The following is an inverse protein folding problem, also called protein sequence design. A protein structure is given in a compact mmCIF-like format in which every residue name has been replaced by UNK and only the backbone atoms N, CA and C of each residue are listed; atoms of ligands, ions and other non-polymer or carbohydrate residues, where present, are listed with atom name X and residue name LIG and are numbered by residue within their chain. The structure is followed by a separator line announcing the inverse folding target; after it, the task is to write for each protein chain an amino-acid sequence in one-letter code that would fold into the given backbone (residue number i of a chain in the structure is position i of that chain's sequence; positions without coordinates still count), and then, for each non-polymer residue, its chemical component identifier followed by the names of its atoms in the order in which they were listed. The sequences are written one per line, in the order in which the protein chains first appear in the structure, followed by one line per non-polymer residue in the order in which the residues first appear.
data_IF_352052071813
#
_entry.id   IF_352052071813
#
_cell.length_a   1.000
_cell.length_b   1.000
_cell.length_c   1.000
_cell.angle_alpha   90.00
_cell.angle_beta   90.00
_cell.angle_gamma   90.00
#
_symmetry.space_group_name_H-M   'P 1'
#
loop_
_entity.id
_entity.type
_entity.pdbx_description
1 polymer ?
#
# COMPACT_ATOMS: atom_id res chain seq x y z
N UNK A 1 40.42 39.26 -14.74
CA UNK A 1 39.54 38.72 -15.93
C UNK A 1 39.24 37.11 -14.96
N UNK A 2 37.86 36.63 -14.25
CA UNK A 2 36.58 37.65 -14.90
C UNK A 2 35.75 37.04 -13.76
N UNK A 3 35.08 37.90 -13.33
CA UNK A 3 33.83 37.56 -12.02
C UNK A 3 32.56 37.22 -13.03
N UNK A 4 32.91 36.78 -14.57
CA UNK A 4 31.61 36.22 -15.62
C UNK A 4 32.01 34.75 -15.12
N UNK A 5 32.73 33.87 -14.60
CA UNK A 5 32.45 32.78 -14.89
C UNK A 5 31.67 31.90 -13.51
N UNK A 6 31.88 32.58 -12.68
CA UNK A 6 31.04 32.55 -11.40
C UNK A 6 29.71 32.41 -11.05
N UNK A 7 29.43 33.44 -11.97
CA UNK A 7 27.94 34.32 -12.18
C UNK A 7 27.46 32.50 -13.28
N UNK A 8 27.66 32.55 -13.82
CA UNK A 8 27.80 31.60 -15.12
C UNK A 8 27.34 30.41 -14.53
N UNK A 9 28.25 29.60 -13.96
CA UNK A 9 28.12 28.57 -12.97
C UNK A 9 27.14 28.37 -12.35
N UNK A 10 26.55 29.38 -11.59
CA UNK A 10 25.45 29.91 -10.68
C UNK A 10 24.20 30.15 -11.05
N UNK A 11 24.49 30.58 -12.64
CA UNK A 11 23.04 30.73 -13.57
C UNK A 11 23.04 29.18 -13.92
N UNK A 12 24.37 28.24 -14.44
CA UNK A 12 23.78 27.04 -14.66
C UNK A 12 23.38 25.69 -13.92
N UNK A 13 23.90 25.85 -12.57
CA UNK A 13 23.64 25.15 -11.39
C UNK A 13 22.00 25.63 -10.85
N UNK A 14 21.12 26.99 -11.08
CA UNK A 14 20.06 27.63 -10.99
C UNK A 14 19.16 26.78 -12.32
N UNK A 15 20.00 26.66 -13.29
CA UNK A 15 18.83 26.11 -14.29
C UNK A 15 18.61 24.30 -14.19
N UNK A 16 19.79 24.19 -13.63
CA UNK A 16 19.98 22.18 -13.46
C UNK A 16 18.82 22.24 -11.94
N UNK A 17 19.32 22.74 -11.06
CA UNK A 17 18.50 23.07 -10.04
C UNK A 17 16.65 23.21 -10.44
N UNK A 18 16.37 23.54 -11.29
CA UNK A 18 15.26 23.82 -11.70
C UNK A 18 14.70 22.81 -12.03
N UNK A 19 15.44 22.04 -12.65
CA UNK A 19 14.99 19.92 -13.67
C UNK A 19 15.02 19.11 -12.10
N UNK A 20 15.66 19.44 -11.20
CA UNK A 20 15.67 18.81 -9.49
C UNK A 20 14.52 18.95 -8.80
N UNK A 21 14.44 20.38 -8.73
CA UNK A 21 13.58 20.70 -7.77
C UNK A 21 11.91 20.57 -8.03
N UNK A 22 11.74 19.54 -8.82
CA UNK A 22 10.08 18.96 -8.82
C UNK A 22 9.96 18.17 -7.85
N UNK A 23 10.18 18.49 -6.70
CA UNK A 23 9.60 17.09 -5.79
C UNK A 23 9.63 17.86 -4.28
N UNK A 24 8.78 18.78 -4.14
CA UNK A 24 8.73 19.72 -2.83
C UNK A 24 7.52 20.86 -3.04
N UNK A 25 6.71 21.03 -3.60
CA UNK A 25 5.54 21.87 -3.73
C UNK A 25 4.06 21.41 -3.79
N UNK A 26 3.14 21.74 -2.67
CA UNK A 26 1.70 21.40 -2.91
C UNK A 26 1.00 21.66 -3.98
N UNK A 27 -0.08 20.87 -4.26
CA UNK A 27 -0.61 20.58 -5.13
C UNK A 27 -1.44 21.75 -5.76
N UNK A 28 -1.59 22.60 -4.67
CA UNK A 28 -2.24 23.97 -6.00
C UNK A 28 -1.38 24.96 -6.60
N UNK A 29 -0.24 24.47 -6.32
CA UNK A 29 1.10 25.77 -7.20
C UNK A 29 1.73 25.16 -8.49
N UNK A 30 0.90 23.82 -8.44
CA UNK A 30 1.81 23.10 -10.05
C UNK A 30 0.33 23.59 -11.16
N UNK A 31 -0.33 23.91 -10.95
CA UNK A 31 -1.71 24.16 -11.98
C UNK A 31 -1.37 25.96 -12.79
N UNK A 32 -0.71 26.65 -11.75
CA UNK A 32 -0.20 28.09 -12.19
C UNK A 32 0.54 27.76 -13.44
N UNK A 33 1.79 26.93 -13.45
CA UNK A 33 3.19 27.11 -13.83
C UNK A 33 3.23 26.43 -15.27
N UNK A 34 2.56 25.06 -15.47
CA UNK A 34 2.48 24.45 -16.75
C UNK A 34 0.95 23.97 -16.85
N UNK A 35 0.27 24.44 -17.89
CA UNK A 35 -1.14 23.91 -18.49
C UNK A 35 -1.15 22.63 -18.87
N UNK A 36 0.38 22.12 -19.77
CA UNK A 36 0.50 20.98 -20.56
C UNK A 36 0.58 19.91 -19.51
N UNK A 37 1.13 20.05 -18.37
CA UNK A 37 1.06 18.69 -17.35
C UNK A 37 0.32 18.07 -16.49
N UNK A 38 -1.00 19.02 -16.66
CA UNK A 38 -2.12 18.35 -16.07
C UNK A 38 -3.12 17.60 -16.52
N UNK A 39 -2.78 16.89 -18.19
CA UNK A 39 -3.54 16.37 -18.88
C UNK A 39 -2.71 14.94 -18.49
N UNK A 40 -1.98 14.16 -17.96
CA UNK A 40 -0.89 12.78 -17.91
C UNK A 40 -1.49 12.23 -16.41
N UNK A 41 -2.45 12.04 -16.42
CA UNK A 41 -2.26 11.33 -14.05
C UNK A 41 -1.79 10.30 -14.42
N UNK A 42 -1.25 9.74 -15.50
CA UNK A 42 -0.65 8.12 -15.34
C UNK A 42 1.15 8.25 -14.53
N UNK A 43 1.85 9.37 -15.50
CA UNK A 43 2.99 9.54 -14.56
C UNK A 43 3.27 10.08 -13.28
N UNK A 44 2.29 10.71 -12.60
CA UNK A 44 1.96 11.62 -11.24
C UNK A 44 2.09 10.28 -10.17
N UNK A 45 1.66 8.82 -10.36
CA UNK A 45 1.25 8.01 -10.01
C UNK A 45 2.70 7.02 -9.32
N UNK A 46 3.97 7.05 -10.83
CA UNK A 46 4.81 6.49 -10.74
C UNK A 46 6.16 7.38 -10.02
N UNK A 47 6.12 8.67 -9.50
CA UNK A 47 6.82 9.14 -9.04
C UNK A 47 6.57 8.80 -7.53
N UNK A 48 5.61 8.83 -7.34
CA UNK A 48 4.91 8.73 -5.95
C UNK A 48 5.21 7.49 -5.08
N UNK A 49 5.50 6.63 -6.13
CA UNK A 49 5.77 4.94 -5.75
C UNK A 49 7.43 4.95 -5.45
N UNK A 50 8.40 5.72 -6.14
CA UNK A 50 9.67 5.43 -5.49
C UNK A 50 10.02 6.04 -4.55
N UNK A 51 8.97 6.93 -3.78
CA UNK A 51 9.11 7.59 -2.97
C UNK A 51 8.73 6.53 -1.35
N UNK A 52 7.60 5.95 -1.37
CA UNK A 52 7.81 4.65 -0.46
C UNK A 52 8.90 4.01 -0.21
N UNK A 53 10.16 3.70 -1.45
CA UNK A 53 10.98 2.94 -0.32
C UNK A 53 12.51 3.48 0.11
N UNK A 54 12.22 4.92 0.25
CA UNK A 54 13.57 5.52 1.08
C UNK A 54 12.96 6.04 2.28
N UNK A 55 13.73 5.85 3.22
CA UNK A 55 13.80 6.72 4.60
C UNK A 55 14.96 7.69 3.59
N UNK A 56 14.72 8.86 3.31
CA UNK A 56 15.20 9.81 3.01
C UNK A 56 15.57 10.59 4.21
N UNK A 57 16.76 10.11 5.09
CA UNK A 57 17.22 10.74 6.16
C UNK A 57 18.37 11.48 5.17
N UNK A 58 17.72 12.63 4.98
CA UNK A 58 18.70 14.34 4.70
C UNK A 58 18.76 14.38 5.98
N UNK A 59 19.97 13.67 6.41
CA UNK A 59 20.25 14.23 7.71
C UNK A 59 20.58 16.09 7.85
N UNK A 60 20.03 17.14 8.31
CA UNK A 60 19.61 17.98 8.14
C UNK A 60 21.12 19.00 7.68
N UNK A 61 20.80 19.30 6.55
CA UNK A 61 21.84 20.44 6.46
C UNK A 61 21.77 21.33 6.96
N UNK A 62 23.07 21.43 7.98
CA UNK A 62 22.69 22.18 9.66
C UNK A 62 22.15 24.21 8.78
N UNK A 63 21.29 24.70 9.43
CA UNK A 63 21.01 26.00 9.20
C UNK A 63 22.31 26.86 8.61
N UNK A 64 21.44 27.00 7.43
CA UNK A 64 22.77 27.92 6.15
C UNK A 64 23.35 28.72 6.97
N UNK A 65 23.67 28.85 8.55
CA UNK A 65 24.40 29.66 9.25
C UNK A 65 26.04 29.18 9.80
N UNK A 66 26.10 27.61 8.94
CA UNK A 66 27.86 26.83 9.54
C UNK A 66 28.60 26.27 8.20
N UNK A 67 28.12 26.89 6.78
CA UNK A 67 29.13 26.49 6.04
C UNK A 67 29.94 27.96 6.06
N UNK A 68 31.11 27.62 6.94
CA UNK A 68 32.06 28.75 7.18
C UNK A 68 32.94 28.90 6.09
N UNK A 69 33.21 27.85 5.74
CA UNK A 69 34.57 27.84 4.69
C UNK A 69 34.32 26.30 3.41
N UNK A 70 34.88 26.79 2.43
CA UNK A 70 34.84 25.95 0.91
C UNK A 70 34.97 24.14 1.01
N UNK A 71 36.08 23.87 2.38
CA UNK A 71 35.73 22.48 2.85
C UNK A 71 34.53 21.84 3.14
N UNK A 72 33.69 22.74 3.70
CA UNK A 72 32.58 22.36 4.37
C UNK A 72 31.06 22.20 3.01
N UNK A 73 31.53 22.88 2.01
CA UNK A 73 30.66 23.22 1.12
C UNK A 73 30.75 22.15 0.37
N UNK A 74 32.69 21.73 -0.15
CA UNK A 74 33.07 20.25 -0.88
C UNK A 74 32.46 18.95 -0.07
N UNK A 75 32.31 18.90 1.01
CA UNK A 75 32.01 17.91 1.75
C UNK A 75 30.86 17.78 1.24
N UNK A 76 29.71 18.56 1.61
CA UNK A 76 28.61 18.54 1.31
C UNK A 76 27.89 18.27 -0.15
N UNK A 77 28.81 18.42 -1.60
CA UNK A 77 28.91 18.48 -2.34
C UNK A 77 29.03 16.68 -3.06
N UNK A 78 30.51 16.33 -1.91
CA UNK A 78 30.37 14.59 -2.37
C UNK A 78 29.78 14.14 -1.78
N UNK A 79 28.62 14.44 -0.42
CA UNK A 79 28.16 13.42 -0.14
C UNK A 79 26.83 13.83 -0.48
N UNK A 80 26.17 14.47 -1.49
CA UNK A 80 25.11 14.57 -2.18
C UNK A 80 25.32 14.03 -3.50
N UNK A 81 26.76 14.07 -3.99
CA UNK A 81 27.22 12.95 -5.56
C UNK A 81 26.91 11.27 -4.68
N UNK A 82 27.56 11.19 -3.84
CA UNK A 82 27.68 9.73 -3.05
C UNK A 82 25.92 9.25 -3.16
N UNK A 83 25.23 10.01 -2.87
CA UNK A 83 23.88 9.69 -2.14
C UNK A 83 23.04 9.87 -3.74
N UNK A 84 23.62 10.39 -4.86
CA UNK A 84 22.76 10.54 -5.82
C UNK A 84 23.39 9.44 -6.37
N UNK A 85 24.55 8.60 -6.19
CA UNK A 85 25.24 7.39 -6.83
C UNK A 85 24.30 6.17 -6.36
N UNK A 86 23.96 6.02 -4.94
CA UNK A 86 23.33 5.51 -4.26
C UNK A 86 21.70 4.98 -4.52
N UNK A 87 21.26 6.06 -5.10
CA UNK A 87 19.53 6.00 -5.46
C UNK A 87 19.71 5.73 -7.48
N UNK A 88 20.36 6.12 -8.16
CA UNK A 88 20.71 5.47 -9.02
C UNK A 88 21.26 4.04 -9.37
N UNK A 89 21.82 3.79 -8.39
CA UNK A 89 22.07 2.20 -7.80
C UNK A 89 20.74 0.99 -7.79
N UNK A 90 20.23 1.95 -6.80
CA UNK A 90 19.16 1.11 -6.01
C UNK A 90 17.78 1.38 -7.08
N UNK A 91 17.16 2.53 -8.26
CA UNK A 91 16.68 2.62 -9.04
C UNK A 91 16.87 1.63 -10.34
N UNK A 92 18.30 1.02 -10.68
CA UNK A 92 18.70 -0.02 -11.58
C UNK A 92 18.22 -0.85 -10.96
N UNK A 93 18.88 -1.79 -9.52
CA UNK A 93 18.74 -2.52 -9.29
C UNK A 93 16.67 -3.16 -8.73
N UNK A 94 15.66 -2.27 -8.60
CA UNK A 94 14.87 -1.76 -8.75
C UNK A 94 14.09 -2.50 -10.54
N UNK A 95 14.74 -1.80 -11.41
CA UNK A 95 14.34 -1.93 -12.53
C UNK A 95 14.25 -3.13 -13.11
N UNK A 96 16.00 -3.54 -12.70
CA UNK A 96 16.40 -5.12 -13.31
C UNK A 96 15.09 -6.34 -12.37
N UNK A 97 14.96 -6.19 -10.86
CA UNK A 97 14.13 -6.58 -10.08
C UNK A 97 12.64 -7.16 -10.70
N UNK A 98 11.95 -5.69 -10.80
CA UNK A 98 10.59 -5.80 -12.06
C UNK A 98 10.64 -6.21 -13.11
N UNK A 99 12.05 -6.56 -13.97
CA UNK A 99 11.96 -7.06 -15.07
C UNK A 99 11.83 -8.68 -15.14
N UNK A 100 12.27 -8.85 -14.45
CA UNK A 100 13.42 -10.32 -13.69
C UNK A 100 11.21 -10.86 -13.46
N UNK A 101 10.87 -10.01 -12.69
CA UNK A 101 9.53 -10.45 -12.17
C UNK A 101 8.22 -10.43 -13.53
N UNK A 102 8.80 -9.00 -13.89
CA UNK A 102 7.49 -9.99 -15.50
C UNK A 102 8.09 -10.57 -16.07
N UNK A 103 9.43 -10.89 -16.55
CA UNK A 103 9.62 -12.32 -16.80
C UNK A 103 9.22 -13.40 -16.41
N UNK A 104 9.11 -13.70 -15.17
CA UNK A 104 8.55 -14.67 -14.51
C UNK A 104 7.33 -15.05 -14.74
N UNK A 105 6.28 -14.32 -14.53
CA UNK A 105 5.35 -14.05 -14.73
C UNK A 105 4.62 -14.22 -16.14
N UNK A 106 5.18 -13.60 -17.25
CA UNK A 106 4.94 -14.07 -18.25
C UNK A 106 5.35 -15.37 -19.35
N UNK A 107 6.47 -16.24 -18.40
CA UNK A 107 6.77 -17.45 -18.40
C UNK A 107 6.03 -18.40 -17.99
N UNK A 108 4.88 -18.35 -16.27
CA UNK A 108 3.88 -18.54 -15.66
C UNK A 108 2.64 -18.68 -16.65
N UNK A 109 2.46 -17.62 -17.64
CA UNK A 109 1.35 -17.40 -18.55
C UNK A 109 1.70 -17.62 -19.95
N UNK A 110 2.96 -18.37 -20.02
CA UNK A 110 3.01 -19.07 -21.57
C UNK A 110 3.50 -18.14 -22.62
N UNK A 111 3.21 -16.31 -22.22
CA UNK A 111 3.68 -15.46 -23.04
C UNK A 111 4.86 -15.51 -23.68
N UNK A 112 4.93 -15.23 -25.03
CA UNK A 112 6.41 -15.47 -25.62
C UNK A 112 6.66 -13.58 -26.25
N UNK A 113 5.59 -12.89 -25.75
CA UNK A 113 5.32 -11.62 -27.11
C UNK A 113 5.69 -10.38 -26.03
N UNK A 114 5.95 -10.51 -24.79
CA UNK A 114 5.66 -9.40 -23.74
C UNK A 114 7.06 -8.69 -23.74
N UNK A 115 7.23 -7.34 -24.31
CA UNK A 115 8.02 -6.60 -24.30
C UNK A 115 7.80 -5.66 -23.26
N UNK A 116 8.30 -6.09 -21.56
CA UNK A 116 8.14 -4.78 -20.75
C UNK A 116 8.68 -3.52 -20.69
N UNK A 117 8.15 -2.28 -21.59
CA UNK A 117 8.53 -0.73 -21.24
C UNK A 117 9.09 -0.52 -20.01
N UNK A 118 9.84 -0.67 -19.27
CA UNK A 118 9.96 0.40 -18.36
C UNK A 118 9.67 -0.34 -17.05
N UNK A 119 9.48 -1.29 -16.92
CA UNK A 119 8.89 -2.51 -15.78
C UNK A 119 7.34 -2.29 -15.18
N UNK A 120 6.75 -2.06 -16.51
CA UNK A 120 5.38 -1.42 -16.44
C UNK A 120 4.44 -3.42 -15.85
N UNK A 121 4.22 -3.59 -14.99
CA UNK A 121 3.29 -5.06 -14.69
C UNK A 121 1.79 -4.49 -15.09
N UNK A 122 1.24 -3.81 -14.87
CA UNK A 122 0.04 -3.49 -15.07
C UNK A 122 -1.07 -4.30 -16.08
N UNK A 123 -0.40 -4.51 -17.35
CA UNK A 123 -0.46 -5.45 -18.42
C UNK A 123 -0.58 -7.01 -18.52
N UNK A 124 -0.18 -7.52 -17.92
CA UNK A 124 0.57 -8.44 -17.64
C UNK A 124 -0.62 -9.55 -17.46
N UNK A 125 -1.66 -9.11 -16.87
CA UNK A 125 -2.76 -10.15 -16.42
C UNK A 125 -4.12 -9.84 -17.43
N UNK A 126 -3.61 -8.76 -18.78
CA UNK A 126 -4.73 -8.57 -19.64
C UNK A 126 -5.62 -9.18 -20.06
N UNK A 127 -5.24 -10.20 -20.84
CA UNK A 127 -5.93 -11.20 -21.25
C UNK A 127 -6.64 -12.66 -20.00
N UNK A 128 -6.15 -12.43 -18.74
CA UNK A 128 -6.50 -13.72 -18.09
C UNK A 128 -7.47 -13.68 -17.78
N UNK A 129 -8.54 -14.84 -17.90
CA UNK A 129 -10.45 -14.70 -17.73
C UNK A 129 -10.75 -13.83 -16.05
N UNK A 130 -9.40 -14.54 -14.88
CA UNK A 130 -10.15 -14.00 -13.41
C UNK A 130 -9.43 -12.70 -13.60
N UNK A 131 -8.25 -12.56 -13.52
CA UNK A 131 -6.92 -11.75 -12.63
C UNK A 131 -7.00 -10.66 -14.11
N UNK A 132 -7.63 -10.64 -15.05
CA UNK A 132 -7.37 -9.09 -15.77
C UNK A 132 -8.30 -7.55 -14.75
N UNK A 133 -8.16 -6.93 -15.00
CA UNK A 133 -8.73 -5.70 -14.04
C UNK A 133 -10.53 -5.87 -14.89
N UNK A 134 -11.11 -5.43 -13.75
CA UNK A 134 -12.71 -5.79 -14.20
C UNK A 134 -13.18 -3.88 -15.17
N UNK A 135 -14.04 -4.28 -16.12
CA UNK A 135 -14.34 -2.58 -16.51
C UNK A 135 -15.49 -2.48 -15.87
N UNK A 136 -16.71 -3.42 -15.99
CA UNK A 136 -17.92 -2.61 -15.46
C UNK A 136 -18.11 -3.99 -14.12
N UNK A 137 -18.98 -3.64 -13.27
CA UNK A 137 -19.79 -4.47 -12.13
C UNK A 137 -20.04 -5.53 -12.77
N UNK A 138 -20.91 -5.75 -13.78
CA UNK A 138 -21.32 -7.08 -14.45
C UNK A 138 -19.82 -7.84 -14.96
N UNK A 139 -18.76 -7.33 -15.30
CA UNK A 139 -17.64 -8.44 -15.00
C UNK A 139 -17.13 -8.52 -14.54
N UNK A 140 -17.13 -8.22 -13.35
CA UNK A 140 -16.26 -8.14 -11.48
C UNK A 140 -16.99 -9.51 -11.14
N UNK A 141 -18.42 -9.38 -11.03
CA UNK A 141 -19.35 -10.45 -10.89
C UNK A 141 -19.31 -12.08 -11.72
N UNK A 142 -19.04 -11.77 -12.65
CA UNK A 142 -18.55 -12.64 -13.44
C UNK A 142 -17.29 -13.54 -13.54
N UNK A 143 -16.72 -12.96 -12.76
CA UNK A 143 -15.21 -13.17 -12.77
C UNK A 143 -15.20 -14.03 -11.15
N UNK A 144 -16.61 -13.80 -10.48
CA UNK A 144 -16.66 -14.66 -9.23
C UNK A 144 -15.31 -14.41 -8.31
N UNK A 145 -15.29 -13.17 -8.13
CA UNK A 145 -14.15 -12.03 -7.46
C UNK A 145 -14.40 -11.80 -5.67
N UNK A 146 -15.27 -11.40 -5.88
CA UNK A 146 -16.47 -11.05 -4.59
C UNK A 146 -17.40 -11.85 -4.19
N UNK A 147 -17.54 -12.19 -2.61
CA UNK A 147 -19.02 -12.78 -2.12
C UNK A 147 -20.24 -12.17 -2.83
N UNK A 148 -21.01 -13.02 -2.87
CA UNK A 148 -22.15 -12.36 -3.49
C UNK A 148 -23.24 -11.58 -1.89
N UNK A 149 -22.06 -11.58 -0.89
CA UNK A 149 -22.76 -10.21 -0.02
C UNK A 149 -21.70 -9.02 0.09
N UNK A 150 -20.31 -9.13 -0.48
CA UNK A 150 -19.46 -8.14 -0.61
C UNK A 150 -19.91 -7.59 -2.07
N UNK A 151 -20.29 -7.92 -2.96
CA UNK A 151 -20.86 -7.96 -4.07
C UNK A 151 -21.66 -6.68 -4.05
N UNK A 152 -23.40 -7.29 -2.88
CA UNK A 152 -24.33 -7.03 -3.03
C UNK A 152 -23.96 -4.82 -2.19
N UNK A 153 -22.75 -5.47 -1.30
CA UNK A 153 -22.80 -4.17 -0.69
C UNK A 153 -22.14 -3.22 -1.55
N UNK A 154 -20.99 -3.60 -2.17
CA UNK A 154 -20.26 -2.75 -2.55
C UNK A 154 -20.80 -2.15 -4.19
N UNK A 155 -22.15 -2.81 -4.68
CA UNK A 155 -22.64 -2.22 -5.59
C UNK A 155 -23.49 -2.08 -5.61
N UNK A 156 -25.04 -2.27 -4.32
CA UNK A 156 -26.20 -1.33 -3.85
C UNK A 156 -25.14 0.45 -3.26
N UNK A 157 -23.91 0.29 -3.17
CA UNK A 157 -23.34 1.47 -1.91
C UNK A 157 -23.15 2.67 -3.25
N UNK A 158 -22.59 2.41 -4.37
CA UNK A 158 -22.62 2.72 -5.92
C UNK A 158 -23.36 3.07 -6.84
N UNK A 159 -24.71 2.41 -6.64
CA UNK A 159 -26.02 2.97 -7.82
C UNK A 159 -26.68 4.50 -6.48
N UNK A 160 -26.39 4.29 -5.61
CA UNK A 160 -26.69 5.01 -4.42
C UNK A 160 -25.43 6.83 -4.36
N UNK A 161 -24.42 6.68 -4.66
CA UNK A 161 -23.72 7.31 -4.28
C UNK A 161 -23.50 7.70 -6.48
N UNK A 162 -23.88 7.37 -7.24
CA UNK A 162 -24.37 7.52 -8.23
C UNK A 162 -25.60 8.46 -8.52
N UNK A 163 -26.77 8.36 -7.90
CA UNK A 163 -27.63 9.03 -8.02
C UNK A 163 -27.62 10.47 -7.00
N UNK A 164 -26.37 10.47 -5.94
CA UNK A 164 -26.47 11.84 -5.28
C UNK A 164 -25.14 12.51 -6.25
N UNK A 165 -24.42 11.87 -7.09
CA UNK A 165 -23.63 12.61 -7.49
C UNK A 165 -23.48 13.23 -9.17
N UNK A 166 -24.51 12.57 -9.67
CA UNK A 166 -25.22 13.10 -10.98
C UNK A 166 -23.93 12.43 -12.19
N UNK A 167 -23.28 11.20 -12.15
CA UNK A 167 -22.57 10.92 -12.80
C UNK A 167 -23.05 9.96 -13.86
N UNK A 168 -22.91 10.14 -15.32
CA UNK A 168 -23.52 9.05 -16.21
C UNK A 168 -23.24 7.71 -16.38
N UNK A 169 -22.10 7.28 -15.93
CA UNK A 169 -21.60 6.05 -15.57
C UNK A 169 -20.98 5.56 -14.66
N UNK A 170 -20.91 4.93 -13.78
CA UNK A 170 -20.49 4.42 -12.41
C UNK A 170 -19.61 3.27 -12.34
N UNK A 171 -19.34 2.64 -13.42
CA UNK A 171 -18.53 1.29 -13.08
C UNK A 171 -17.18 1.20 -12.60
N UNK A 172 -17.33 -0.12 -11.99
CA UNK A 172 -16.64 -0.76 -10.99
C UNK A 172 -15.33 0.39 -11.38
N UNK A 173 -14.89 -0.17 -12.84
CA UNK A 173 -13.44 0.66 -12.88
C UNK A 173 -13.50 2.17 -12.34
N UNK A 174 -13.81 3.38 -12.14
CA UNK A 174 -14.14 4.22 -12.13
C UNK A 174 -13.39 4.40 -10.61
N UNK A 175 -14.29 3.36 -9.46
CA UNK A 175 -13.85 3.18 -8.27
C UNK A 175 -12.75 2.70 -7.92
N UNK A 176 -12.23 2.02 -8.57
CA UNK A 176 -10.62 1.24 -8.98
C UNK A 176 -9.71 1.76 -9.51
N UNK A 177 -10.00 2.72 -10.08
CA UNK A 177 -9.34 3.72 -10.85
C UNK A 177 -8.86 5.40 -9.92
N UNK A 178 -9.69 4.96 -8.53
CA UNK A 178 -9.57 6.68 -7.67
C UNK A 178 -10.63 7.62 -8.54
N UNK A 179 -11.10 7.06 -9.48
CA UNK A 179 -11.90 8.58 -10.52
C UNK A 179 -13.07 8.78 -9.36
N UNK A 180 -14.01 7.90 -8.23
CA UNK A 180 -15.11 8.55 -7.64
C UNK A 180 -14.66 7.69 -6.23
N UNK A 181 -15.42 8.23 -4.90
CA UNK A 181 -15.52 7.87 -3.94
C UNK A 181 -16.69 7.05 -3.52
N UNK A 182 -16.05 5.56 -3.16
CA UNK A 182 -17.63 5.31 -2.41
C UNK A 182 -17.80 5.55 -1.48
N UNK A 183 -18.94 6.02 -1.20
CA UNK A 183 -20.24 5.67 0.43
C UNK A 183 -20.48 4.38 0.90
N UNK A 184 -19.66 3.72 1.73
CA UNK A 184 -21.02 2.60 1.81
C UNK A 184 -22.26 3.29 2.74
N UNK A 185 -23.35 3.07 2.27
CA UNK A 185 -24.83 2.73 3.13
C UNK A 185 -24.54 1.92 4.12
N UNK A 186 -24.73 2.21 5.66
CA UNK A 186 -24.22 1.90 7.12
C UNK A 186 -25.62 0.93 6.92
N UNK A 187 -26.61 0.94 6.82
CA UNK A 187 -27.71 0.29 7.16
C UNK A 187 -27.20 -1.30 6.21
N UNK A 188 -26.26 -1.38 5.57
CA UNK A 188 -25.53 -2.51 4.98
C UNK A 188 -24.67 -3.22 5.64
N UNK A 189 -24.00 -2.50 6.40
CA UNK A 189 -22.99 -3.35 7.23
C UNK A 189 -23.40 -4.07 8.49
N UNK A 190 -24.28 -3.16 8.92
CA UNK A 190 -25.00 -4.45 9.97
C UNK A 190 -25.15 -5.84 10.10
N UNK A 191 -25.47 -6.34 8.55
CA UNK A 191 -25.59 -7.44 8.07
C UNK A 191 -24.40 -7.98 7.51
N UNK A 192 -23.57 -7.42 7.25
CA UNK A 192 -22.51 -7.58 6.67
C UNK A 192 -20.91 -8.40 7.68
N UNK A 193 -21.34 -7.19 8.59
CA UNK A 193 -19.40 -7.22 9.33
C UNK A 193 -20.34 -7.54 10.98
N UNK A 194 -19.27 -8.52 11.31
CA UNK A 194 -19.21 -9.47 12.73
C UNK A 194 -17.60 -8.41 13.11
N UNK A 195 -18.45 -7.93 15.00
CA UNK A 195 -17.18 -7.79 15.41
C UNK A 195 -16.46 -9.37 16.38
N UNK A 196 -15.35 -9.33 15.50
CA UNK A 196 -14.15 -10.07 16.08
C UNK A 196 -14.10 -10.35 17.57
N UNK A 197 -13.80 -8.79 17.53
CA UNK A 197 -13.21 -8.66 19.16
C UNK A 197 -13.63 -6.86 19.15
N UNK A 198 -13.59 -6.60 20.59
CA UNK A 198 -13.26 -4.87 20.71
C UNK A 198 -12.58 -4.15 19.44
N UNK A 199 -12.90 -3.54 18.51
CA UNK A 199 -12.70 -2.41 17.92
C UNK A 199 -11.67 -3.49 16.39
N UNK A 200 -11.89 -4.74 16.46
CA UNK A 200 -11.53 -5.81 15.27
C UNK A 200 -12.74 -6.32 14.32
N UNK A 201 -13.13 -6.15 13.38
CA UNK A 201 -14.33 -6.29 12.64
C UNK A 201 -13.67 -7.68 11.57
N UNK A 202 -14.70 -8.45 11.25
CA UNK A 202 -15.37 -9.54 10.29
C UNK A 202 -15.74 -9.29 8.99
N UNK A 203 -15.63 -9.43 8.17
CA UNK A 203 -16.68 -9.84 6.64
C UNK A 203 -16.13 -10.42 5.73
N UNK A 204 -16.88 -11.26 5.18
CA UNK A 204 -16.75 -11.91 3.99
C UNK A 204 -16.32 -10.84 2.62
N UNK A 205 -15.36 -11.00 1.96
CA UNK A 205 -15.01 -10.64 0.30
C UNK A 205 -14.69 -11.10 -0.67
N UNK A 206 -13.76 -12.27 -0.40
CA UNK A 206 -13.54 -12.90 -1.84
C UNK A 206 -14.40 -14.20 -1.69
N UNK A 207 -14.36 -14.86 -2.67
CA UNK A 207 -14.72 -16.12 -3.05
C UNK A 207 -13.72 -16.82 -2.69
N UNK A 208 -14.43 -18.49 -2.30
CA UNK A 208 -13.31 -19.19 -1.82
C UNK A 208 -12.56 -20.22 -2.95
N UNK A 209 -13.20 -20.24 -4.29
CA UNK A 209 -12.42 -20.50 -5.58
C UNK A 209 -11.69 -19.46 -5.96
N UNK A 210 -11.84 -18.24 -6.11
CA UNK A 210 -10.94 -17.38 -6.28
C UNK A 210 -9.78 -17.19 -5.03
N UNK A 211 -9.86 -17.08 -3.90
CA UNK A 211 -8.35 -17.47 -2.97
C UNK A 211 -7.66 -18.39 -3.19
N UNK A 212 -8.17 -19.12 -3.60
CA UNK A 212 -7.40 -20.73 -3.67
C UNK A 212 -7.13 -20.30 -5.31
N UNK A 213 -7.60 -19.40 -6.44
CA UNK A 213 -6.33 -19.49 -7.41
C UNK A 213 -5.50 -18.39 -7.43
N UNK A 214 -5.66 -17.30 -6.58
CA UNK A 214 -4.69 -16.49 -5.87
C UNK A 214 -3.74 -17.15 -5.52
N UNK A 215 -3.74 -17.83 -4.26
CA UNK A 215 -3.09 -18.43 -3.49
C UNK A 215 -2.22 -19.12 -4.43
N UNK A 216 -2.59 -20.21 -5.38
CA UNK A 216 -1.95 -21.15 -6.37
C UNK A 216 -1.01 -20.66 -7.61
N UNK A 217 -1.10 -19.36 -7.61
CA UNK A 217 -0.68 -18.56 -8.53
C UNK A 217 0.38 -18.01 -7.49
N UNK A 218 0.44 -17.62 -6.65
CA UNK A 218 1.46 -17.01 -5.73
C UNK A 218 2.74 -17.83 -5.18
N UNK A 219 1.99 -19.26 -4.98
CA UNK A 219 2.63 -20.96 -4.74
C UNK A 219 2.92 -21.20 -6.14
N UNK A 220 2.87 -21.39 -7.10
CA UNK A 220 3.85 -21.63 -8.41
C UNK A 220 4.84 -20.25 -8.89
N UNK A 221 4.57 -19.11 -8.78
CA UNK A 221 5.42 -18.34 -8.81
C UNK A 221 6.49 -18.15 -7.95
N UNK A 222 6.15 -18.41 -6.86
CA UNK A 222 7.01 -18.79 -5.75
C UNK A 222 8.60 -19.98 -5.80
N UNK A 223 7.53 -20.93 -6.28
CA UNK A 223 8.50 -22.21 -6.43
C UNK A 223 9.20 -22.18 -7.64
N UNK A 224 8.41 -21.39 -9.02
CA UNK A 224 9.21 -20.96 -10.30
C UNK A 224 10.37 -20.00 -10.24
N UNK A 225 10.26 -19.00 -9.18
CA UNK A 225 11.39 -17.97 -8.86
C UNK A 225 12.75 -18.82 -7.87
N UNK A 226 12.18 -19.59 -7.11
CA UNK A 226 13.41 -20.07 -6.38
C UNK A 226 14.20 -21.19 -7.36
N UNK A 227 13.34 -22.06 -8.01
CA UNK A 227 14.10 -22.54 -8.99
C UNK A 227 14.70 -22.16 -10.23
N UNK A 228 14.26 -21.20 -11.07
CA UNK A 228 14.92 -20.43 -12.14
C UNK A 228 15.40 -18.91 -11.99
N UNK A 229 14.66 -18.69 -10.78
CA UNK A 229 15.19 -17.16 -10.83
C UNK A 229 15.57 -16.64 -9.44
N UNK A 230 16.10 -17.74 -8.67
CA UNK A 230 16.89 -17.38 -7.56
C UNK A 230 17.09 -15.91 -6.83
N UNK A 231 17.86 -15.29 -7.93
CA UNK A 231 18.01 -13.73 -7.58
C UNK A 231 16.99 -12.59 -7.17
N UNK A 232 16.09 -13.15 -7.79
CA UNK A 232 14.85 -12.69 -7.36
C UNK A 232 13.99 -12.60 -5.81
N UNK A 233 14.76 -13.33 -5.28
CA UNK A 233 13.93 -13.87 -3.91
C UNK A 233 12.66 -13.69 -3.44
N UNK A 234 11.86 -13.83 -4.36
CA UNK A 234 9.80 -14.00 -4.40
C UNK A 234 9.92 -14.33 -2.85
N UNK A 235 9.90 -15.33 -3.11
CA UNK A 235 9.37 -16.52 -1.88
C UNK A 235 9.60 -16.77 -0.43
N UNK A 236 11.06 -15.46 -0.71
CA UNK A 236 11.49 -15.30 1.12
C UNK A 236 10.78 -14.02 1.49
N UNK A 237 10.28 -13.51 0.89
CA UNK A 237 8.96 -11.62 1.60
C UNK A 237 7.88 -12.52 1.09
N UNK A 238 7.22 -11.82 1.40
CA UNK A 238 5.55 -10.88 1.05
C UNK A 238 5.59 -10.69 -0.41
N UNK A 239 4.76 -10.98 -0.94
CA UNK A 239 4.67 -10.93 -2.23
C UNK A 239 3.70 -9.65 -2.54
N UNK A 240 4.01 -8.66 -2.94
CA UNK A 240 3.43 -7.83 -3.71
C UNK A 240 3.01 -8.16 -4.40
N UNK A 241 1.47 -7.27 -4.77
CA UNK A 241 0.65 -7.95 -5.91
C UNK A 241 0.66 -7.03 -7.00
N UNK A 242 1.39 -5.24 -6.76
CA UNK A 242 1.78 -4.44 -7.58
C UNK A 242 2.81 -5.17 -8.52
N UNK A 243 3.93 -5.63 -7.38
CA UNK A 243 5.32 -6.20 -8.49
C UNK A 243 4.70 -6.91 -9.29
N UNK A 244 3.75 -8.10 -9.24
CA UNK A 244 3.61 -9.20 -10.18
C UNK A 244 2.32 -9.21 -11.10
N UNK A 245 1.94 -7.81 -11.27
CA UNK A 245 0.82 -6.88 -11.93
C UNK A 245 -0.36 -7.14 -11.39
N UNK A 246 -0.85 -7.43 -10.28
CA UNK A 246 -2.14 -7.83 -10.07
C UNK A 246 -2.80 -6.28 -8.73
N UNK A 247 -1.98 -5.21 -9.27
CA UNK A 247 -2.55 -4.11 -8.21
C UNK A 247 -3.54 -3.91 -8.73
N UNK A 248 -4.08 -3.89 -9.16
CA UNK A 248 -6.10 -3.78 -9.34
C UNK A 248 -6.87 -4.41 -7.91
N UNK A 249 -5.90 -5.38 -7.67
CA UNK A 249 -6.94 -6.03 -6.21
C UNK A 249 -7.19 -5.08 -5.22
N UNK A 250 -5.57 -4.93 -5.03
CA UNK A 250 -5.33 -3.98 -4.20
C UNK A 250 -5.75 -2.42 -3.84
N UNK A 251 -6.15 -1.84 -5.41
CA UNK A 251 -6.93 -0.43 -5.52
C UNK A 251 -8.48 -0.97 -4.92
N UNK A 252 -9.04 -2.21 -5.74
CA UNK A 252 -10.38 -2.39 -5.47
C UNK A 252 -10.96 -2.53 -3.72
N UNK A 253 -9.38 -3.76 -3.30
CA UNK A 253 -10.20 -3.99 -1.87
C UNK A 253 -10.11 -2.53 -0.99
N UNK A 254 -9.21 -1.46 -1.63
CA UNK A 254 -9.07 -0.21 -1.03
C UNK A 254 -9.97 0.65 -1.08
N UNK A 255 -10.59 1.18 -2.28
CA UNK A 255 -11.83 1.97 -2.59
C UNK A 255 -12.72 1.23 -2.11
N UNK A 256 -13.12 -0.08 -2.43
CA UNK A 256 -14.81 -0.59 -2.38
C UNK A 256 -14.72 -0.93 -0.69
N UNK A 257 -13.62 -0.99 -0.03
CA UNK A 257 -13.91 -1.90 1.54
C UNK A 257 -13.21 -0.64 2.38
N UNK A 258 -12.15 -1.29 2.24
CA UNK A 258 -11.10 -0.34 3.10
C UNK A 258 -11.29 1.20 3.53
N UNK A 259 -11.37 2.06 2.49
CA UNK A 259 -11.60 3.54 2.52
C UNK A 259 -12.82 3.87 2.95
N UNK A 260 -14.28 3.48 2.18
CA UNK A 260 -15.51 3.46 3.26
C UNK A 260 -15.78 2.67 4.46
N UNK A 261 -15.42 1.68 4.76
CA UNK A 261 -15.26 1.19 6.21
C UNK A 261 -14.73 2.04 6.91
N UNK A 262 -13.21 2.33 6.84
CA UNK A 262 -12.74 3.27 7.70
C UNK A 262 -13.23 4.64 8.00
N UNK A 263 -14.17 5.17 7.32
CA UNK A 263 -15.12 6.08 7.29
C UNK A 263 -15.54 5.86 8.82
N UNK A 264 -16.05 4.93 9.04
CA UNK A 264 -17.41 4.68 9.17
C UNK A 264 -16.88 4.12 11.18
N UNK A 265 -15.46 3.50 10.94
CA UNK A 265 -15.00 2.84 12.24
C UNK A 265 -13.90 3.37 12.49
N UNK A 266 -13.27 4.02 11.95
CA UNK A 266 -11.61 4.11 12.03
C UNK A 266 -11.66 6.20 12.36
N UNK A 267 -12.49 6.45 11.43
CA UNK A 267 -12.66 7.98 11.46
C UNK A 267 -11.74 9.11 12.45
N UNK A 268 -12.39 8.77 14.00
CA UNK A 268 -12.13 9.35 14.86
C UNK A 268 -11.56 8.75 15.69
N UNK A 269 -10.97 7.35 15.61
CA UNK A 269 -10.72 6.72 16.77
C UNK A 269 -8.89 6.89 15.87
N UNK A 270 -8.79 6.76 14.82
CA UNK A 270 -7.66 7.25 14.12
C UNK A 270 -7.16 8.72 13.45
N UNK A 271 -8.26 9.50 13.99
CA UNK A 271 -7.75 10.93 13.88
C UNK A 271 -7.72 10.99 12.00
N UNK A 272 -8.82 10.51 11.20
CA UNK A 272 -8.70 10.70 9.98
C UNK A 272 -9.47 11.85 9.91
N UNK A 273 -10.32 12.78 10.70
CA UNK A 273 -11.13 13.34 10.22
C UNK A 273 -10.63 14.66 11.19
N UNK A 274 -10.92 15.81 10.59
CA UNK A 274 -11.04 17.17 11.85
C UNK A 274 -12.38 16.82 12.01
N UNK A 275 -12.72 17.51 13.61
CA UNK A 275 -14.17 17.78 14.09
C UNK A 275 -14.45 19.06 13.42
N UNK A 276 -15.81 19.08 13.05
CA UNK A 276 -16.22 20.12 12.39
C UNK A 276 -17.11 20.41 11.02
N UNK A 277 -15.84 19.23 10.15
CA UNK A 277 -16.66 19.52 8.92
C UNK A 277 -16.31 17.52 8.30
N UNK A 278 -17.47 17.06 8.00
CA UNK A 278 -18.09 15.96 6.88
C UNK A 278 -17.49 16.45 5.71
N UNK A 279 -16.19 16.19 5.64
CA UNK A 279 -16.14 16.83 4.27
C UNK A 279 -15.89 15.78 2.97
N UNK A 280 -16.41 15.71 2.04
CA UNK A 280 -16.57 14.62 1.04
C UNK A 280 -15.90 14.10 0.17
N UNK A 281 -13.90 14.27 0.84
CA UNK A 281 -13.19 13.74 0.19
C UNK A 281 -12.40 12.45 0.91
N UNK A 282 -11.33 11.84 0.19
CA UNK A 282 -10.62 11.06 0.92
C UNK A 282 -9.90 10.65 2.09
N UNK A 283 -10.41 9.92 2.96
CA UNK A 283 -9.77 9.46 4.06
C UNK A 283 -8.31 9.09 4.02
N UNK A 284 -8.25 8.16 3.55
CA UNK A 284 -7.18 7.29 3.10
C UNK A 284 -6.92 7.42 1.41
N UNK A 285 -5.66 7.68 1.37
CA UNK A 285 -5.21 7.87 -0.28
C UNK A 285 -3.90 7.40 -0.66
N UNK A 286 -3.68 6.20 0.19
CA UNK A 286 -2.40 5.58 -0.26
C UNK A 286 -2.77 4.15 0.28
N UNK A 287 -2.15 3.43 -0.61
CA UNK A 287 -2.34 1.76 -0.39
C UNK A 287 -1.31 0.73 -0.56
N UNK A 288 -1.11 -0.55 0.36
CA UNK A 288 -0.02 -1.37 -0.06
C UNK A 288 -0.45 -2.76 0.49
N UNK A 289 -0.67 -3.49 -0.90
CA UNK A 289 -1.16 -4.88 -0.41
C UNK A 289 -0.20 -6.13 -1.08
N UNK A 290 -0.21 -6.87 -0.27
CA UNK A 290 0.77 -7.80 -0.18
C UNK A 290 0.19 -9.69 0.08
N UNK A 291 0.92 -10.85 0.06
CA UNK A 291 0.63 -11.98 0.33
C UNK A 291 1.63 -12.59 1.03
N UNK A 292 1.62 -12.72 2.46
CA UNK A 292 2.36 -13.14 3.62
C UNK A 292 2.11 -14.52 3.80
N UNK A 293 2.81 -15.30 3.60
CA UNK A 293 2.87 -16.89 3.71
C UNK A 293 3.49 -17.75 4.81
N UNK A 294 2.63 -18.34 5.99
CA UNK A 294 3.06 -18.88 7.10
C UNK A 294 2.40 -20.80 7.03
N UNK A 295 3.40 -21.22 7.42
CA UNK A 295 3.75 -22.92 6.88
C UNK A 295 3.93 -23.66 8.51
N UNK A 296 3.52 -24.75 8.91
CA UNK A 296 3.90 -25.72 9.68
C UNK A 296 5.36 -26.59 9.31
N UNK A 297 5.56 -26.03 8.29
CA UNK A 297 7.06 -26.45 7.52
C UNK A 297 7.64 -25.48 6.47
N UNK A 298 8.15 -24.75 6.85
CA UNK A 298 8.54 -23.29 6.01
C UNK A 298 9.28 -22.95 5.09
N UNK A 299 9.00 -23.07 4.00
CA UNK A 299 10.43 -22.68 2.63
C UNK A 299 9.92 -22.01 1.66
N UNK A 300 11.01 -21.28 1.13
CA UNK A 300 10.33 -20.07 0.16
C UNK A 300 9.77 -20.50 -0.82
N UNK A 301 10.16 -21.93 -1.50
CA UNK A 301 9.40 -22.23 -2.48
C UNK A 301 8.22 -22.84 -2.35
N UNK A 302 7.57 -22.35 -1.38
CA UNK A 302 6.02 -22.11 -1.11
C UNK A 302 5.43 -20.70 -0.99
N UNK A 303 6.71 -20.05 -0.61
CA UNK A 303 5.74 -18.65 -0.74
C UNK A 303 5.53 -18.09 1.13
N UNK A 304 6.03 -19.20 1.57
CA UNK A 304 5.66 -19.79 3.50
C UNK A 304 6.89 -19.63 3.63
N UNK A 305 7.49 -18.68 4.90
CA UNK A 305 8.74 -19.17 4.99
C UNK A 305 8.89 -18.19 6.39
N UNK A 306 7.74 -18.71 7.39
CA UNK A 306 7.78 -18.29 8.49
C UNK A 306 6.87 -19.08 9.31
N UNK A 307 7.01 -19.72 10.89
CA UNK A 307 5.86 -20.16 11.64
C UNK A 307 4.79 -19.31 11.96
N UNK A 308 4.86 -18.38 12.76
CA UNK A 308 4.48 -17.27 13.19
C UNK A 308 5.29 -15.96 12.75
N UNK A 309 4.40 -14.51 13.51
CA UNK A 309 4.32 -13.34 13.41
C UNK A 309 4.58 -13.09 14.85
N UNK A 310 5.67 -12.20 14.93
CA UNK A 310 6.34 -11.88 16.47
C UNK A 310 5.12 -10.61 16.74
N UNK A 311 4.84 -10.03 17.87
CA UNK A 311 4.14 -9.05 17.66
C UNK A 311 4.60 -7.61 17.76
N UNK A 312 3.60 -7.15 16.72
CA UNK A 312 4.18 -5.53 16.00
C UNK A 312 3.18 -4.61 15.74
N UNK A 313 3.30 -3.51 15.58
CA UNK A 313 2.24 -2.59 15.17
C UNK A 313 2.57 -2.90 13.00
N UNK A 314 1.45 -2.49 12.47
CA UNK A 314 1.62 -2.17 11.12
C UNK A 314 1.88 -0.64 11.07
N UNK A 315 2.55 -0.37 9.86
CA UNK A 315 2.46 1.11 9.30
C UNK A 315 1.75 1.55 8.51
N UNK A 316 0.42 1.48 8.98
CA UNK A 316 -0.77 2.20 8.50
C UNK A 316 -1.66 2.72 9.74
N UNK A 317 -2.78 3.50 9.33
CA UNK A 317 -3.95 4.14 9.86
C UNK A 317 -4.80 2.89 10.38
N UNK A 318 -5.24 2.16 8.72
CA UNK A 318 -6.14 1.39 9.38
C UNK A 318 -5.13 -0.62 8.29
N UNK A 319 -5.43 -1.26 8.60
CA UNK A 319 -5.05 -2.46 8.19
C UNK A 319 -6.12 -3.81 7.75
N UNK A 320 -5.89 -4.21 6.87
CA UNK A 320 -7.35 -5.52 6.57
C UNK A 320 -6.13 -6.26 6.15
N UNK A 321 -6.78 -7.38 7.21
CA UNK A 321 -5.45 -9.12 6.65
C UNK A 321 -7.02 -9.75 6.47
N UNK A 322 -6.87 -10.64 5.13
CA UNK A 322 -7.77 -11.83 4.80
C UNK A 322 -6.99 -12.90 4.86
N UNK A 323 -7.96 -14.09 5.02
CA UNK A 323 -7.50 -15.42 4.90
C UNK A 323 -7.13 -16.14 3.52
N UNK A 324 -6.13 -15.99 2.62
CA UNK A 324 -6.13 -16.91 1.59
C UNK A 324 -5.90 -18.24 2.25
N UNK A 325 -5.64 -19.00 3.06
CA UNK A 325 -5.24 -20.22 3.62
C UNK A 325 -5.85 -20.88 3.00
N UNK A 326 -5.20 -22.33 3.07
CA UNK A 326 -6.24 -23.75 3.04
C UNK A 326 -7.36 -24.11 3.82
N UNK A 327 -8.32 -24.70 3.12
CA UNK A 327 -9.37 -25.02 4.52
C UNK A 327 -9.27 -26.15 5.84
N UNK A 328 -8.00 -26.76 5.39
CA UNK A 328 -7.41 -27.55 6.54
C UNK A 328 -5.86 -26.75 7.37
N UNK A 329 -6.00 -25.88 7.01
CA UNK A 329 -4.42 -25.40 8.12
C UNK A 329 -4.92 -25.36 9.35
N UNK A 330 -3.97 -24.88 10.47
CA UNK A 330 -4.51 -25.53 11.89
C UNK A 330 -3.49 -24.44 12.54
N UNK A 331 -4.04 -23.79 13.37
CA UNK A 331 -3.19 -22.57 14.44
C UNK A 331 -3.25 -21.55 13.75
N UNK A 332 -2.76 -20.02 14.22
CA UNK A 332 -2.56 -19.07 12.75
C UNK A 332 -3.53 -17.99 13.26
N UNK A 333 -3.85 -17.98 14.52
CA UNK A 333 -5.11 -17.15 15.03
C UNK A 333 -4.19 -15.53 15.33
N UNK A 334 -4.90 -14.77 14.67
CA UNK A 334 -4.28 -13.25 15.17
C UNK A 334 -4.51 -12.95 15.92
N UNK A 335 -3.27 -12.42 17.45
CA UNK A 335 -3.75 -12.15 18.97
C UNK A 335 -3.18 -10.81 18.81
N UNK A 336 -3.45 -9.98 19.45
CA UNK A 336 -3.68 -9.09 19.78
C UNK A 336 -3.25 -8.27 21.35
N UNK A 337 -2.58 -7.13 21.22
CA UNK A 337 -1.71 -6.96 22.36
C UNK A 337 -1.82 -5.26 22.63
N UNK A 338 -3.62 -4.73 22.93
CA UNK A 338 -3.36 -3.48 22.90
C UNK A 338 -3.29 -2.64 21.94
N UNK A 339 -3.67 -1.37 22.23
CA UNK A 339 -3.38 -0.18 21.37
C UNK A 339 -1.49 0.50 21.44
N UNK A 340 -1.09 0.96 20.61
CA UNK A 340 0.18 1.21 20.83
C UNK A 340 0.01 2.87 21.00
N UNK A 341 0.53 3.31 22.68
CA UNK A 341 0.63 4.51 23.21
C UNK A 341 -0.93 4.73 23.67
N UNK A 342 -1.79 3.17 24.32
CA UNK A 342 -2.61 3.09 25.57
C UNK A 342 -2.12 3.03 26.60
N UNK A 343 -2.58 2.99 28.26
CA UNK A 343 -1.82 1.97 28.87
C UNK A 343 -2.01 0.46 28.63
N UNK A 344 -2.78 -0.37 27.94
CA UNK A 344 -2.84 -1.45 27.18
C UNK A 344 -1.91 -2.23 26.41
N UNK A 345 -1.18 -1.25 26.30
CA UNK A 345 0.10 -1.34 25.19
C UNK A 345 0.94 -2.63 25.91
N UNK A 346 0.85 -4.00 25.17
CA UNK A 346 1.27 -4.94 25.32
C UNK A 346 1.06 -6.19 25.94
N UNK A 347 -0.36 -5.89 26.47
CA UNK A 347 -1.38 -6.74 26.92
C UNK A 347 -2.20 -7.70 25.90
N UNK A 348 -2.62 -9.18 26.10
CA UNK A 348 -3.15 -9.26 25.40
C UNK A 348 -4.98 -9.26 25.61
N UNK A 349 -5.29 -8.94 24.88
CA UNK A 349 -6.83 -8.14 25.11
C UNK A 349 -7.67 -8.68 24.52
N UNK A 350 -7.20 -9.38 23.16
CA UNK A 350 -8.12 -10.72 22.15
C UNK A 350 -7.23 -11.73 21.37
N UNK A 351 -8.49 -12.49 21.01
CA UNK A 351 -7.32 -13.19 19.43
C UNK A 351 -8.75 -13.71 19.05
N UNK A 352 -8.32 -12.88 17.42
CA UNK A 352 -9.45 -13.35 16.31
C UNK A 352 -8.62 -14.63 16.21
N UNK A 353 -10.26 -15.48 16.24
CA UNK A 353 -9.76 -16.89 15.77
C UNK A 353 -9.38 -16.61 14.25
N UNK A 354 -8.93 -18.23 14.39
CA UNK A 354 -8.38 -18.28 12.71
C UNK A 354 -9.98 -17.79 11.25
N UNK A 355 -9.74 -16.27 10.67
CA UNK A 355 -10.82 -16.28 9.81
C UNK A 355 -11.22 -17.14 8.69
N UNK A 356 -12.47 -17.52 8.24
CA UNK A 356 -13.11 -18.20 7.02
C UNK A 356 -11.88 -18.11 5.76
N UNK A 357 -11.82 -18.66 5.10
CA UNK A 357 -11.28 -18.22 3.89
C UNK A 357 -11.97 -17.30 2.93
N UNK A 358 -11.39 -16.34 2.17
CA UNK A 358 -11.95 -14.98 1.59
C UNK A 358 -12.87 -13.99 2.59
N UNK A 359 -12.57 -14.05 4.20
CA UNK A 359 -13.07 -13.32 5.50
C UNK A 359 -11.78 -12.48 5.76
N UNK A 360 -12.09 -10.98 5.86
CA UNK A 360 -11.18 -10.04 6.01
C UNK A 360 -11.29 -9.88 7.72
N UNK A 361 -10.42 -9.34 8.43
CA UNK A 361 -10.69 -8.73 9.57
C UNK A 361 -9.83 -7.35 9.14
N UNK A 362 -10.37 -6.01 9.65
CA UNK A 362 -9.68 -4.96 9.70
C UNK A 362 -10.06 -4.12 10.96
N UNK A 363 -8.95 -3.72 11.30
CA UNK A 363 -8.51 -2.71 12.74
C UNK A 363 -7.25 -1.94 12.34
N UNK A 364 -6.77 -1.11 13.29
CA UNK A 364 -6.18 -0.36 13.67
C UNK A 364 -4.61 -0.78 12.97
N UNK A 365 -3.60 0.25 12.78
CA UNK A 365 -2.37 -0.21 11.80
C UNK A 365 -1.55 -0.10 13.64
N UNK A 366 -2.16 0.86 14.72
CA UNK A 366 -1.67 0.47 15.49
C UNK A 366 -1.74 -0.46 16.89
N UNK A 367 -2.60 -1.25 16.66
CA UNK A 367 -3.08 -2.27 17.21
C UNK A 367 -2.21 -3.44 17.25
N UNK A 368 -1.12 -3.42 18.43
CA UNK A 368 -0.15 -3.97 18.50
C UNK A 368 -0.81 -5.58 18.62
N UNK A 369 -0.14 -6.37 17.32
CA UNK A 369 -0.75 -7.64 17.36
C UNK A 369 0.52 -8.67 16.97
N UNK A 370 0.07 -9.87 16.61
CA UNK A 370 0.86 -11.14 16.49
C UNK A 370 0.35 -12.52 15.57
N UNK A 371 0.61 -13.13 15.06
CA UNK A 371 0.19 -14.10 14.15
C UNK A 371 0.49 -15.41 15.04
N UNK A 372 0.06 -16.49 15.57
CA UNK A 372 0.45 -17.41 16.80
C UNK A 372 0.66 -18.90 15.75
N UNK A 373 1.83 -19.20 16.20
CA UNK A 373 2.10 -20.65 15.77
C UNK A 373 0.96 -21.43 14.45
N UNK A 374 1.66 -21.93 13.31
CA UNK A 374 0.55 -22.27 12.34
C UNK A 374 1.19 -24.03 12.69
N UNK A 375 0.41 -24.87 13.21
CA UNK A 375 0.78 -26.24 13.93
C UNK A 375 0.62 -26.87 12.60
N UNK A 376 0.04 -27.07 11.82
CA UNK A 376 -0.96 -27.61 10.45
C UNK A 376 -0.57 -27.06 9.15
N UNK A 377 -0.58 -27.06 8.13
CA UNK A 377 -0.82 -26.91 6.86
C UNK A 377 -0.11 -25.54 6.35
N UNK A 378 -0.45 -25.16 5.43
CA UNK A 378 0.00 -23.59 4.93
C UNK A 378 -1.25 -22.83 4.90
N UNK A 379 -0.91 -21.18 5.95
CA UNK A 379 -1.74 -20.15 5.97
C UNK A 379 -1.19 -18.92 4.68
N UNK A 380 -2.08 -18.69 4.22
CA UNK A 380 -1.78 -17.12 3.23
C UNK A 380 -2.78 -15.92 3.77
N UNK A 381 -2.18 -14.86 4.11
CA UNK A 381 -2.77 -14.36 4.29
C UNK A 381 -2.48 -12.75 3.19
N UNK A 382 -3.32 -11.83 2.73
CA UNK A 382 -3.50 -11.16 2.19
C UNK A 382 -4.01 -9.81 2.84
N UNK A 383 -2.62 -8.85 2.84
CA UNK A 383 -3.05 -7.83 3.82
C UNK A 383 -3.00 -6.88 3.44
N UNK A 384 -3.85 -5.43 3.33
CA UNK A 384 -3.41 -4.17 2.83
C UNK A 384 -3.33 -3.23 3.66
N UNK A 385 -2.59 -2.54 4.02
CA UNK A 385 -1.42 -1.08 4.94
C UNK A 385 -2.78 -0.03 4.17
N UNK A 386 -3.15 0.59 4.97
CA UNK A 386 -3.97 1.86 4.03
C UNK A 386 -3.57 3.25 5.00
N UNK A 387 -3.04 3.86 4.50
CA UNK A 387 -2.61 5.73 4.81
C UNK A 387 -3.65 6.26 5.00
N UNK A 388 -3.27 7.93 5.64
CA UNK A 388 -3.56 9.24 5.29
C UNK A 388 -2.84 10.12 5.22
N UNK A 389 -1.86 10.24 3.75
CA UNK A 389 -0.33 10.31 3.25
C UNK A 389 -0.98 11.78 3.74
N UNK A 390 -1.46 12.26 2.48
CA UNK A 390 -1.92 14.69 2.37
C UNK A 390 -2.56 14.98 3.43
N UNK A 391 -3.20 14.26 4.24
CA UNK A 391 -4.13 14.47 5.37
C UNK A 391 -3.34 14.50 6.84
N UNK A 392 -3.66 13.34 7.41
CA UNK A 392 -2.59 12.84 8.90
C UNK A 392 -0.90 12.92 8.88
N UNK A 393 -0.65 12.44 8.37
CA UNK A 393 0.75 12.10 7.87
C UNK A 393 1.54 13.35 7.02
N UNK A 394 0.58 14.31 6.62
CA UNK A 394 1.20 15.71 6.13
C UNK A 394 1.08 16.89 7.85
N UNK A 395 0.49 16.55 8.23
CA UNK A 395 0.34 17.54 9.60
C UNK A 395 0.63 17.00 10.75
N UNK A 396 1.11 15.52 10.94
CA UNK A 396 1.29 14.54 12.39
C UNK A 396 2.57 14.03 12.14
N UNK A 397 3.61 13.69 12.88
CA UNK A 397 4.63 13.09 12.55
C UNK A 397 4.04 11.63 12.65
N UNK A 398 4.57 10.55 11.72
CA UNK A 398 4.22 9.26 11.91
C UNK A 398 4.74 8.46 13.32
N UNK A 399 5.72 8.89 13.90
CA UNK A 399 6.43 8.48 15.45
C UNK A 399 5.08 9.03 16.32
N UNK A 400 4.82 10.77 16.16
CA UNK A 400 3.56 10.73 16.95
C UNK A 400 2.28 10.07 17.24
N UNK A 401 2.04 10.01 15.72
CA UNK A 401 0.37 9.45 15.30
C UNK A 401 0.83 8.02 16.18
N UNK A 402 1.53 6.87 15.97
CA UNK A 402 1.54 5.95 16.29
C UNK A 402 1.93 5.18 17.94
N UNK A 403 2.41 6.40 18.57
CA UNK A 403 2.44 6.47 20.21
C UNK A 403 1.82 7.24 20.21
N UNK A 404 0.68 7.84 20.01
CA UNK A 404 -0.51 8.80 20.65
C UNK A 404 0.64 9.70 21.29
N UNK A 405 1.80 10.26 21.40
CA UNK A 405 2.16 11.62 21.82
C UNK A 405 1.73 12.91 21.52
N UNK A 406 1.25 14.10 22.53
CA UNK A 406 0.49 14.81 22.34
C UNK A 406 1.92 15.90 22.75
N UNK A 407 2.85 15.58 23.26
CA UNK A 407 3.94 16.31 23.50
C UNK A 407 4.94 16.74 22.58
N UNK A 408 5.74 18.32 23.08
CA UNK A 408 6.59 18.16 21.98
C UNK A 408 8.13 17.78 21.62
N UNK A 409 8.49 16.56 22.12
CA UNK A 409 9.33 15.43 22.25
C UNK A 409 9.36 14.83 21.55
N UNK A 410 8.82 14.95 20.15
CA UNK A 410 9.13 13.85 18.98
C UNK A 410 10.75 13.78 18.37
N UNK A 411 10.97 12.02 18.72
CA UNK A 411 12.55 11.72 18.40
C UNK A 411 12.74 11.85 16.75
N UNK A 412 11.54 12.01 15.85
CA UNK A 412 11.95 12.48 14.36
C UNK A 412 11.69 13.87 13.76
N UNK A 413 11.88 14.72 14.78
CA UNK A 413 12.69 15.92 14.64
C UNK A 413 11.51 17.33 14.78
N UNK A 414 12.02 18.54 15.31
CA UNK A 414 11.47 19.71 15.87
C UNK A 414 10.32 20.20 14.71
N UNK A 415 10.48 19.93 13.36
CA UNK A 415 9.68 20.41 12.17
C UNK A 415 8.44 19.62 12.30
N UNK A 416 8.23 18.48 13.34
CA UNK A 416 6.78 17.91 13.14
C UNK A 416 6.01 18.13 14.48
N UNK A 417 7.03 18.84 15.83
CA UNK A 417 6.17 19.25 17.33
C UNK A 417 5.87 20.58 16.53
#
# INVERSE_FOLDING_TARGET
MSESSASGLIRALRRDFRLIMIANVRTESIAKLCPEIARDRSRARIDALALTLLPLRIARIPQQSRFHDKKDVESLEAALEARLMDVRKQKNEIARRRRGIAELVGRYLNRTDYECEEGDCSQLWRDHKVFSKPATWADLREREVLQGSAFRVAHRSALRCAKRQGFANNEVRDFIDGRCNLQIDESLLEEFMDQAMFDVYSFPIFEPEFCKLLRQTVRDLSWLAEKDYPHLNLGRRPLDLDDIGLGWINDAIFALFIQPISRHLFATTELLTHAEKYDSEQLLDWRQGYIAGYSASPTSAKGANRHRLVPHTDDSEVTLNLCLGEETFEGGAVEFYGLRGTEEEGELVGKARRPDVGTALIHSGRHLHAVSDITSGDRYAYIVWARSWNKLRSRSCPCCYLNRRQDSRCICDKAWN
#
